data_IF_948038487065
#
_entry.id   IF_948038487065
#
_cell.length_a   1.000
_cell.length_b   1.000
_cell.length_c   1.000
_cell.angle_alpha   90.00
_cell.angle_beta   90.00
_cell.angle_gamma   90.00
#
_symmetry.space_group_name_H-M   'P 1'
#
loop_
_entity.id
_entity.type
_entity.pdbx_description
1 polymer ?
#
# COMPACT_ATOMS: atom_id res chain seq x y z
N UNK A 1 7.12 -8.95 -25.30
CA UNK A 1 7.74 -9.06 -24.35
C UNK A 1 8.05 -7.30 -23.81
N UNK A 2 7.68 -6.39 -24.28
CA UNK A 2 7.97 -5.12 -23.95
C UNK A 2 6.48 -4.77 -23.21
N UNK A 3 5.58 -5.47 -23.18
CA UNK A 3 4.45 -4.77 -22.58
C UNK A 3 4.71 -5.42 -21.03
N UNK A 4 5.43 -6.35 -20.30
CA UNK A 4 6.28 -6.18 -19.33
C UNK A 4 6.94 -5.23 -18.42
N UNK A 5 7.45 -4.78 -19.54
CA UNK A 5 8.10 -3.27 -19.13
C UNK A 5 7.23 -1.88 -19.21
N UNK A 6 6.50 -1.89 -19.49
CA UNK A 6 5.30 -1.31 -19.80
C UNK A 6 5.73 0.20 -19.73
N UNK A 7 6.56 0.29 -20.82
CA UNK A 7 7.12 1.09 -21.56
C UNK A 7 6.27 2.57 -22.47
N UNK A 8 4.91 2.09 -22.93
CA UNK A 8 4.08 2.90 -23.53
C UNK A 8 2.58 2.35 -22.86
N UNK A 9 2.16 4.36 -22.82
CA UNK A 9 0.65 3.99 -21.95
C UNK A 9 -0.44 3.19 -23.09
N UNK A 10 -1.50 2.77 -22.72
CA UNK A 10 -2.66 2.27 -23.15
C UNK A 10 -2.81 3.80 -24.23
N UNK A 11 -3.37 3.26 -25.88
CA UNK A 11 -4.26 4.08 -26.22
C UNK A 11 -6.07 3.42 -26.35
N UNK A 12 -6.14 2.83 -26.51
CA UNK A 12 -7.35 2.15 -26.47
C UNK A 12 -7.91 2.76 -24.81
N UNK A 13 -9.71 3.01 -25.44
CA UNK A 13 -10.42 3.41 -24.51
C UNK A 13 -11.19 2.63 -23.68
N UNK A 14 -10.94 2.80 -22.30
CA UNK A 14 -11.15 1.98 -20.97
C UNK A 14 -12.52 2.24 -20.58
N UNK A 15 -13.31 1.45 -20.29
CA UNK A 15 -14.94 1.83 -19.34
C UNK A 15 -14.69 2.37 -18.01
N UNK A 16 -14.73 3.34 -17.14
CA UNK A 16 -14.43 3.92 -15.73
C UNK A 16 -14.23 2.32 -15.17
N UNK A 17 -15.73 1.61 -15.31
CA UNK A 17 -15.97 0.54 -13.99
C UNK A 17 -15.07 -0.67 -13.91
N UNK A 18 -14.42 -0.85 -15.62
CA UNK A 18 -13.34 -1.79 -15.99
C UNK A 18 -12.26 -1.07 -15.72
N UNK A 19 -11.35 -0.52 -15.86
CA UNK A 19 -10.57 0.28 -15.03
C UNK A 19 -9.89 0.37 -13.51
N UNK A 20 -11.65 0.49 -13.00
CA UNK A 20 -11.73 0.48 -11.57
C UNK A 20 -11.25 -1.21 -10.89
N UNK A 21 -12.33 -1.92 -12.03
CA UNK A 21 -11.92 -3.21 -11.55
C UNK A 21 -10.71 -3.78 -11.32
N UNK A 22 -10.14 -3.74 -12.82
CA UNK A 22 -8.73 -3.94 -13.25
C UNK A 22 -7.36 -3.33 -12.55
N UNK A 23 -7.59 -1.96 -11.85
CA UNK A 23 -6.89 -1.61 -10.99
C UNK A 23 -6.71 -2.07 -9.60
N UNK A 24 -7.52 -2.54 -9.06
CA UNK A 24 -8.01 -3.27 -7.60
C UNK A 24 -7.71 -4.77 -8.13
N UNK A 25 -8.03 -5.19 -8.87
CA UNK A 25 -7.33 -6.24 -9.07
C UNK A 25 -5.73 -6.70 -9.06
N UNK A 26 -5.21 -5.48 -9.77
CA UNK A 26 -3.87 -5.71 -9.18
C UNK A 26 -3.25 -5.05 -8.19
N UNK A 27 -4.50 -3.91 -7.48
CA UNK A 27 -3.52 -3.47 -6.22
C UNK A 27 -3.78 -5.08 -5.17
N UNK A 28 -4.80 -5.60 -5.35
CA UNK A 28 -4.64 -6.96 -4.44
C UNK A 28 -3.82 -7.90 -4.63
N UNK A 29 -3.25 -8.33 -6.12
CA UNK A 29 -2.51 -9.21 -6.53
C UNK A 29 -1.40 -8.34 -5.73
N UNK A 30 -0.75 -7.20 -6.09
CA UNK A 30 0.41 -7.00 -5.18
C UNK A 30 0.70 -6.55 -3.71
N UNK A 31 -0.59 -6.58 -2.88
CA UNK A 31 -1.08 -7.03 -1.85
C UNK A 31 -0.50 -8.22 -1.09
N UNK A 32 -1.21 -9.24 -2.10
CA UNK A 32 -0.83 -11.13 -2.18
C UNK A 32 0.52 -11.47 -1.80
N UNK A 33 1.29 -10.85 -3.12
CA UNK A 33 2.96 -10.75 -3.48
C UNK A 33 3.42 -10.32 -1.95
N UNK A 34 2.92 -8.93 -1.51
CA UNK A 34 3.42 -8.33 -0.22
C UNK A 34 3.50 -9.74 0.85
N UNK A 35 2.46 -10.14 0.99
CA UNK A 35 2.22 -11.31 2.19
C UNK A 35 2.61 -12.41 2.11
N UNK A 36 2.59 -12.64 0.97
CA UNK A 36 2.88 -13.90 0.32
C UNK A 36 2.16 -14.85 0.08
N UNK A 37 0.71 -14.46 0.67
CA UNK A 37 -0.35 -14.80 -0.07
C UNK A 37 -1.05 -15.03 -1.15
N UNK A 38 -0.33 -15.43 -2.12
CA UNK A 38 -1.01 -15.73 -3.88
C UNK A 38 -1.23 -16.74 -4.54
N UNK A 39 -1.91 -17.06 -5.67
CA UNK A 39 -1.90 -18.03 -6.06
C UNK A 39 -0.91 -18.06 -7.84
N UNK A 40 -0.04 -18.55 -8.11
CA UNK A 40 0.95 -18.59 -8.99
C UNK A 40 0.27 -18.48 -10.16
N UNK A 41 -1.14 -18.50 -10.54
CA UNK A 41 -2.25 -18.53 -11.80
C UNK A 41 -2.42 -16.94 -12.29
N UNK A 42 -2.76 -16.18 -10.94
CA UNK A 42 -3.06 -14.70 -10.71
C UNK A 42 -1.51 -13.52 -11.15
N UNK A 43 -0.30 -14.54 -11.32
CA UNK A 43 0.85 -13.62 -11.95
C UNK A 43 0.64 -13.97 -13.25
N UNK A 44 -0.50 -14.14 -13.70
CA UNK A 44 -0.33 -14.06 -15.63
C UNK A 44 -1.05 -13.09 -16.16
N UNK A 45 -0.88 -13.41 -17.21
CA UNK A 45 -1.03 -12.03 -18.28
C UNK A 45 -2.37 -12.51 -19.21
N UNK A 46 -3.20 -12.95 -18.81
CA UNK A 46 -4.35 -13.45 -19.05
C UNK A 46 -5.06 -12.37 -20.30
N UNK A 47 -4.79 -11.44 -19.87
CA UNK A 47 -5.51 -10.27 -20.83
C UNK A 47 -4.18 -9.15 -20.85
N UNK A 48 -3.24 -8.84 -21.54
CA UNK A 48 -2.52 -7.79 -21.80
C UNK A 48 -3.23 -6.38 -21.60
N UNK A 49 -4.10 -6.37 -22.39
CA UNK A 49 -5.00 -5.09 -22.68
C UNK A 49 -5.73 -4.67 -21.39
N UNK A 50 -5.97 -5.30 -20.48
CA UNK A 50 -6.09 -5.34 -18.91
C UNK A 50 -5.56 -4.81 -18.10
N UNK A 51 -4.19 -5.46 -18.36
CA UNK A 51 -2.52 -5.87 -17.67
C UNK A 51 -2.41 -4.36 -17.44
N UNK A 52 -2.00 -3.46 -18.57
CA UNK A 52 -1.24 -2.54 -19.25
C UNK A 52 -2.87 -1.44 -18.49
N UNK A 53 -3.44 -1.23 -18.49
CA UNK A 53 -4.80 -0.69 -17.89
C UNK A 53 -4.45 -0.35 -16.21
N UNK A 54 -4.59 -1.76 -15.93
CA UNK A 54 -4.33 -1.64 -14.43
C UNK A 54 -3.10 -1.02 -13.95
N UNK A 55 -2.05 -1.67 -14.69
CA UNK A 55 -0.93 -0.93 -14.04
C UNK A 55 -0.64 0.86 -14.44
N UNK A 56 -1.46 1.47 -15.61
CA UNK A 56 -0.77 2.92 -15.74
C UNK A 56 -2.16 2.94 -14.74
N UNK A 57 -3.56 3.11 -14.32
CA UNK A 57 -4.89 3.10 -13.38
C UNK A 57 -3.59 3.18 -12.18
N UNK A 58 -3.43 2.36 -11.39
CA UNK A 58 -2.87 2.51 -10.21
C UNK A 58 -1.21 3.30 -10.07
N UNK A 59 -0.58 3.30 -11.45
CA UNK A 59 0.11 4.24 -11.05
C UNK A 59 0.07 6.15 -11.23
N UNK A 60 -1.26 6.32 -11.68
CA UNK A 60 -2.07 7.54 -11.86
C UNK A 60 -2.35 7.68 -10.55
N UNK A 61 -3.39 6.60 -9.82
CA UNK A 61 -4.14 6.75 -8.51
C UNK A 61 -3.32 7.36 -7.64
N UNK A 62 -1.89 6.44 -7.26
CA UNK A 62 -0.39 6.44 -6.19
C UNK A 62 -0.16 7.54 -6.17
N UNK A 63 -0.12 8.19 -8.12
CA UNK A 63 0.71 9.36 -8.02
C UNK A 63 0.03 10.92 -7.61
N UNK A 64 -1.68 10.57 -7.87
CA UNK A 64 -2.10 11.93 -7.52
C UNK A 64 -2.82 11.53 -5.86
N UNK A 65 -2.53 10.67 -5.31
CA UNK A 65 -2.60 10.74 -4.09
C UNK A 65 -1.10 11.63 -3.42
N UNK A 66 -0.11 11.52 -3.58
CA UNK A 66 1.60 12.40 -3.48
C UNK A 66 1.10 13.46 -3.79
N UNK A 67 -0.08 14.25 -4.64
CA UNK A 67 0.00 15.86 -4.53
C UNK A 67 -0.58 16.28 -3.56
N UNK A 68 -1.30 15.61 -2.53
CA UNK A 68 -2.53 16.40 -1.71
C UNK A 68 -1.38 16.03 -0.01
N UNK A 69 -0.37 15.03 -0.30
CA UNK A 69 -0.15 14.87 1.53
C UNK A 69 1.12 15.42 2.18
N UNK A 70 0.91 16.72 2.62
CA UNK A 70 2.03 18.01 3.25
C UNK A 70 3.18 16.66 3.80
N UNK A 71 3.66 15.78 3.74
CA UNK A 71 4.17 14.46 4.48
C UNK A 71 5.31 14.07 3.56
N UNK A 72 6.55 14.68 3.71
CA UNK A 72 7.53 14.08 2.16
C UNK A 72 7.50 13.22 2.83
N UNK A 73 7.66 12.67 4.39
CA UNK A 73 8.35 10.79 4.60
C UNK A 73 7.34 10.20 3.76
N UNK A 74 5.72 10.53 4.02
CA UNK A 74 4.74 9.41 3.65
C UNK A 74 4.72 9.01 2.08
N UNK A 75 5.50 10.03 1.69
CA UNK A 75 5.37 10.24 0.34
C UNK A 75 6.23 8.99 -0.27
N UNK A 76 7.57 9.01 0.51
CA UNK A 76 8.37 8.14 -0.25
C UNK A 76 7.91 6.71 -0.34
N UNK A 77 7.56 6.20 1.13
CA UNK A 77 7.07 4.80 1.53
C UNK A 77 6.43 4.21 0.52
N UNK A 78 5.39 4.97 -0.41
CA UNK A 78 4.44 4.20 -1.29
C UNK A 78 5.10 3.90 -2.51
N UNK A 79 5.83 4.86 -2.91
CA UNK A 79 6.69 4.45 -4.21
C UNK A 79 7.47 3.60 -4.37
N UNK A 80 8.33 3.62 -3.33
CA UNK A 80 9.11 2.55 -2.82
C UNK A 80 8.66 0.78 -2.84
N UNK A 81 7.59 1.22 -2.13
CA UNK A 81 6.62 0.29 -2.12
C UNK A 81 5.95 -0.73 -3.09
N UNK A 82 5.33 0.59 -4.30
CA UNK A 82 4.93 0.09 -5.44
C UNK A 82 6.14 -0.63 -6.12
N UNK A 83 7.42 0.30 -6.72
CA UNK A 83 7.94 -0.25 -7.35
C UNK A 83 8.32 -1.45 -6.98
N UNK A 84 8.99 -1.73 -5.85
CA UNK A 84 9.21 -3.12 -5.25
C UNK A 84 8.14 -4.44 -5.30
N UNK A 85 6.99 -3.98 -5.14
CA UNK A 85 6.34 -5.02 -5.25
C UNK A 85 5.88 -5.40 -7.04
N UNK A 86 5.66 -3.88 -8.22
CA UNK A 86 5.66 -4.47 -9.63
C UNK A 86 6.97 -5.17 -9.94
N UNK A 87 8.25 -4.75 -9.21
CA UNK A 87 9.60 -5.33 -9.49
C UNK A 87 9.17 -6.88 -8.89
N UNK A 88 8.75 -7.76 -8.24
CA UNK A 88 8.96 -8.74 -8.13
C UNK A 88 7.63 -9.17 -8.78
N UNK A 89 6.62 -9.03 -8.84
CA UNK A 89 5.20 -9.55 -9.96
C UNK A 89 6.47 -10.01 -11.31
N UNK A 90 7.40 -8.76 -12.05
CA UNK A 90 7.87 -8.65 -13.05
C UNK A 90 8.90 -9.84 -12.59
N UNK A 91 9.83 -10.01 -11.80
CA UNK A 91 10.35 -11.66 -11.74
C UNK A 91 9.75 -12.39 -11.92
N UNK A 92 8.46 -12.64 -11.16
CA UNK A 92 7.89 -14.01 -11.44
C UNK A 92 7.40 -14.26 -12.90
N UNK A 93 6.99 -13.19 -13.38
CA UNK A 93 6.31 -13.31 -15.08
C UNK A 93 7.52 -13.86 -15.81
N UNK A 94 8.40 -13.28 -15.70
CA UNK A 94 9.97 -13.41 -16.28
C UNK A 94 10.20 -14.78 -16.13
N UNK A 95 10.20 -15.32 -14.51
CA UNK A 95 10.64 -16.66 -13.99
C UNK A 95 9.76 -17.82 -15.23
N UNK A 96 8.59 -17.39 -14.81
CA UNK A 96 7.51 -18.52 -15.66
C UNK A 96 7.89 -18.26 -17.03
N UNK A 97 8.20 -17.49 -17.89
CA UNK A 97 8.09 -17.02 -19.49
C UNK A 97 10.04 -17.86 -19.74
N UNK A 98 10.86 -17.86 -18.73
CA UNK A 98 12.09 -18.52 -19.04
C UNK A 98 11.93 -20.03 -18.77
N UNK A 99 11.08 -20.58 -17.82
CA UNK A 99 10.79 -22.35 -17.74
C UNK A 99 9.87 -22.66 -18.60
N UNK A 100 9.23 -21.81 -19.81
CA UNK A 100 8.03 -22.49 -20.39
C UNK A 100 8.81 -22.63 -21.72
N UNK A 101 9.65 -21.90 -22.15
CA UNK A 101 10.42 -22.10 -23.69
C UNK A 101 10.94 -22.94 -23.44
N UNK A 102 11.04 -24.08 -24.07
CA UNK A 102 11.98 -25.22 -24.20
C UNK A 102 13.04 -25.00 -25.36
N UNK A 103 13.66 -24.21 -24.72
CA UNK A 103 15.30 -23.72 -25.86
C UNK A 103 16.27 -22.60 -25.03
N UNK A 104 17.25 -22.98 -24.60
CA UNK A 104 18.44 -22.29 -24.36
C UNK A 104 18.58 -20.99 -25.01
N UNK A 105 18.59 -21.32 -26.32
CA UNK A 105 19.05 -19.82 -27.28
C UNK A 105 17.85 -18.54 -26.70
N UNK A 106 16.62 -19.06 -27.23
CA UNK A 106 15.78 -18.43 -26.88
C UNK A 106 15.58 -17.07 -25.74
N UNK A 107 15.90 -17.97 -24.23
CA UNK A 107 16.02 -17.73 -22.89
C UNK A 107 17.13 -16.76 -23.29
N UNK A 108 17.89 -16.91 -23.26
CA UNK A 108 19.35 -15.58 -24.28
C UNK A 108 18.95 -14.43 -24.35
N UNK A 109 17.74 -14.71 -25.81
CA UNK A 109 17.92 -13.59 -26.68
C UNK A 109 16.94 -12.59 -26.06
N UNK A 110 15.75 -13.26 -25.10
CA UNK A 110 14.46 -12.68 -24.35
C UNK A 110 15.56 -11.82 -23.00
N UNK A 111 16.64 -12.55 -22.22
CA UNK A 111 17.14 -11.81 -21.37
C UNK A 111 18.25 -10.76 -22.13
N UNK A 112 19.17 -10.77 -23.18
CA UNK A 112 19.49 -9.31 -23.46
C UNK A 112 18.29 -8.68 -23.88
N UNK A 113 17.18 -8.65 -24.53
CA UNK A 113 16.49 -7.79 -24.68
C UNK A 113 15.93 -7.15 -23.54
N UNK A 114 15.73 -7.65 -22.41
CA UNK A 114 15.17 -7.24 -21.38
C UNK A 114 16.50 -6.26 -21.17
N UNK A 115 17.66 -6.58 -20.47
CA UNK A 115 18.80 -6.01 -20.21
C UNK A 115 18.53 -4.46 -20.81
N UNK A 116 18.81 -4.80 -22.41
CA UNK A 116 19.02 -3.56 -23.66
C UNK A 116 17.72 -2.89 -22.95
N UNK A 117 16.41 -2.77 -22.68
CA UNK A 117 15.19 -1.85 -22.95
C UNK A 117 15.32 -1.56 -21.11
N UNK A 118 16.20 -2.34 -20.58
CA UNK A 118 16.01 -1.67 -19.10
C UNK A 118 17.38 -0.88 -18.74
N UNK A 119 18.09 -0.65 -20.36
CA UNK A 119 19.59 0.60 -20.03
C UNK A 119 20.28 -0.03 -18.99
N UNK A 120 20.56 -1.67 -18.64
CA UNK A 120 21.92 -2.03 -18.11
C UNK A 120 22.96 -1.85 -19.43
N UNK A 121 24.31 -1.52 -18.52
CA UNK A 121 25.31 -1.70 -19.60
C UNK A 121 25.99 -3.63 -19.23
N UNK A 122 26.13 -4.13 -20.28
CA UNK A 122 26.49 -5.30 -20.72
C UNK A 122 27.72 -5.76 -22.15
N UNK A 123 27.92 -6.48 -21.76
CA UNK A 123 28.91 -7.26 -22.92
C UNK A 123 28.56 -8.92 -22.33
N UNK A 124 29.11 -9.57 -23.83
CA UNK A 124 28.81 -11.21 -23.43
C UNK A 124 30.64 -11.58 -24.07
N UNK A 125 30.86 -12.70 -23.14
CA UNK A 125 32.09 -13.14 -23.55
C UNK A 125 31.85 -14.82 -23.18
N UNK A 126 32.45 -15.95 -23.58
CA UNK A 126 32.34 -17.24 -23.34
C UNK A 126 31.16 -17.91 -22.31
N UNK A 127 30.11 -17.27 -23.09
CA UNK A 127 28.70 -18.09 -22.35
C UNK A 127 28.46 -17.28 -20.91
N UNK A 128 29.21 -16.14 -20.51
CA UNK A 128 28.67 -15.13 -19.35
C UNK A 128 28.36 -13.65 -20.03
N UNK A 129 27.42 -13.06 -19.44
CA UNK A 129 27.18 -11.68 -19.56
C UNK A 129 28.38 -10.75 -18.16
N UNK A 130 29.28 -9.91 -19.09
CA UNK A 130 30.10 -9.23 -18.58
C UNK A 130 29.15 -7.89 -18.12
N UNK A 131 29.10 -7.58 -17.07
CA UNK A 131 28.22 -6.52 -16.57
C UNK A 131 29.22 -5.62 -15.19
N UNK A 132 29.08 -4.42 -15.47
CA UNK A 132 29.85 -3.44 -14.82
C UNK A 132 29.72 -3.59 -13.58
N UNK A 133 30.31 -3.34 -12.35
CA UNK A 133 30.01 -3.69 -10.97
C UNK A 133 28.81 -3.07 -10.18
N UNK A 134 29.11 -1.55 -10.85
CA UNK A 134 28.19 -0.09 -10.71
C UNK A 134 26.67 -0.52 -10.72
N UNK A 135 26.41 -1.61 -11.96
CA UNK A 135 25.57 -1.91 -12.11
C UNK A 135 24.92 -3.05 -11.56
N UNK A 136 25.61 -3.85 -10.92
CA UNK A 136 25.40 -5.36 -9.68
C UNK A 136 25.87 -4.80 -8.29
N UNK A 137 25.86 -4.11 -7.57
CA UNK A 137 26.55 -4.03 -6.24
C UNK A 137 26.08 -4.77 -5.29
N UNK A 138 24.71 -5.11 -5.25
CA UNK A 138 24.13 -6.37 -4.56
C UNK A 138 24.87 -7.54 -4.80
N UNK A 139 25.00 -7.72 -6.15
CA UNK A 139 25.72 -9.18 -6.14
C UNK A 139 26.93 -9.34 -5.97
N UNK A 140 27.67 -8.17 -5.76
CA UNK A 140 28.78 -8.04 -5.04
C UNK A 140 29.18 -8.29 -3.35
N UNK A 141 27.69 -7.25 -3.47
CA UNK A 141 27.66 -7.48 -1.48
C UNK A 141 27.62 -8.43 -0.35
N UNK A 142 26.95 -9.99 -1.53
CA UNK A 142 26.32 -11.24 -1.47
C UNK A 142 27.50 -12.26 -1.78
N UNK A 143 28.33 -11.24 -2.31
CA UNK A 143 29.62 -12.60 -2.64
C UNK A 143 28.83 -13.63 -3.81
N UNK A 144 27.65 -13.40 -4.86
CA UNK A 144 27.06 -14.29 -5.17
C UNK A 144 28.09 -14.11 -6.87
N UNK A 145 28.78 -13.22 -7.44
CA UNK A 145 29.19 -13.20 -8.60
C UNK A 145 31.09 -13.16 -8.56
N UNK A 146 31.17 -13.94 -9.41
CA UNK A 146 32.78 -13.84 -9.34
C UNK A 146 32.81 -12.11 -10.48
N UNK A 147 33.66 -11.28 -9.43
CA UNK A 147 34.50 -9.67 -9.71
C UNK A 147 35.79 -9.89 -10.51
N UNK A 148 36.30 -9.78 -12.01
CA UNK A 148 37.30 -9.46 -12.31
C UNK A 148 37.17 -8.58 -13.03
N UNK A 149 38.32 -7.57 -12.49
CA UNK A 149 38.96 -6.45 -13.34
C UNK A 149 37.72 -5.15 -13.17
N UNK A 150 36.85 -4.95 -12.24
CA UNK A 150 35.58 -4.27 -12.47
C UNK A 150 34.06 -4.93 -12.95
N UNK A 151 34.60 -6.15 -13.36
CA UNK A 151 33.67 -6.65 -13.97
C UNK A 151 32.78 -7.71 -13.63
N UNK A 152 31.60 -8.21 -13.13
CA UNK A 152 30.94 -9.24 -12.85
C UNK A 152 30.38 -10.37 -13.94
N UNK A 153 30.89 -11.07 -14.13
CA UNK A 153 30.54 -12.24 -14.50
C UNK A 153 29.84 -13.44 -14.32
N UNK A 154 28.26 -12.87 -14.76
CA UNK A 154 27.25 -13.30 -14.33
C UNK A 154 26.47 -14.69 -15.97
N UNK A 155 26.32 -16.13 -15.38
CA UNK A 155 25.58 -16.71 -16.26
C UNK A 155 24.32 -16.38 -16.73
N UNK A 156 23.47 -16.84 -18.23
CA UNK A 156 22.54 -16.65 -18.32
C UNK A 156 21.25 -17.39 -17.78
N UNK A 157 21.52 -18.73 -17.21
CA UNK A 157 20.54 -19.50 -16.44
C UNK A 157 20.59 -19.40 -15.16
N UNK A 158 21.64 -18.78 -14.93
CA UNK A 158 21.65 -18.41 -13.23
C UNK A 158 20.59 -17.66 -12.49
N UNK A 159 20.13 -17.81 -11.29
CA UNK A 159 19.04 -17.06 -10.57
C UNK A 159 19.68 -15.28 -10.18
N UNK A 160 20.88 -15.22 -10.43
CA UNK A 160 21.69 -14.03 -10.26
C UNK A 160 21.67 -12.61 -11.82
N UNK A 161 20.92 -13.62 -12.68
CA UNK A 161 20.28 -12.56 -13.55
C UNK A 161 18.81 -12.14 -13.57
N UNK A 162 18.12 -12.76 -12.58
CA UNK A 162 16.70 -12.49 -12.32
C UNK A 162 16.92 -11.44 -11.42
N UNK A 163 18.09 -11.33 -10.26
CA UNK A 163 18.39 -10.54 -9.65
C UNK A 163 18.67 -8.90 -10.04
N UNK A 164 19.33 -9.20 -11.22
CA UNK A 164 20.11 -7.80 -12.05
C UNK A 164 18.47 -7.37 -12.94
N UNK A 165 18.03 -8.26 -13.36
CA UNK A 165 16.59 -7.52 -14.29
C UNK A 165 15.61 -7.28 -13.25
N UNK A 166 14.95 -8.21 -11.97
CA UNK A 166 14.18 -7.49 -11.09
C UNK A 166 14.95 -5.69 -10.11
N UNK A 167 16.47 -5.75 -9.85
CA UNK A 167 16.87 -5.13 -9.59
C UNK A 167 16.43 -3.45 -10.47
N UNK A 168 16.92 -3.76 -11.46
CA UNK A 168 17.15 -2.29 -12.86
C UNK A 168 15.15 -2.19 -13.00
N UNK A 169 14.76 -3.18 -12.96
CA UNK A 169 13.08 -2.90 -13.20
C UNK A 169 12.38 -2.12 -12.14
N UNK A 170 12.88 -2.40 -10.98
CA UNK A 170 12.52 -1.43 -9.17
C UNK A 170 13.02 -0.07 -9.54
N UNK A 171 14.18 0.19 -10.19
CA UNK A 171 14.81 1.35 -10.91
C UNK A 171 13.88 2.10 -11.45
N UNK A 172 13.61 1.48 -12.72
CA UNK A 172 12.66 2.09 -13.94
C UNK A 172 11.15 2.52 -13.54
N UNK A 173 10.39 1.50 -12.91
CA UNK A 173 9.49 2.02 -12.24
C UNK A 173 9.20 3.10 -10.99
N UNK A 174 10.00 3.04 -10.24
CA UNK A 174 10.53 4.25 -9.36
C UNK A 174 10.61 5.59 -10.40
N UNK A 175 11.17 5.38 -11.41
CA UNK A 175 11.40 6.83 -12.36
C UNK A 175 10.24 7.04 -13.00
N UNK A 176 9.30 6.15 -13.19
CA UNK A 176 8.16 5.99 -14.34
C UNK A 176 6.77 6.52 -13.50
N UNK A 177 7.39 6.05 -11.82
CA UNK A 177 6.39 6.50 -10.70
C UNK A 177 6.81 8.63 -10.59
N UNK A 178 8.00 9.01 -10.68
CA UNK A 178 8.24 10.50 -10.20
C UNK A 178 8.19 10.96 -11.42
N UNK A 179 7.98 10.55 -12.96
CA UNK A 179 7.40 11.42 -13.65
C UNK A 179 6.22 11.73 -13.62
N UNK A 180 5.63 10.63 -13.39
CA UNK A 180 3.73 10.54 -12.65
C UNK A 180 3.50 11.99 -12.22
N UNK A 181 4.50 11.40 -10.68
CA UNK A 181 4.21 12.75 -9.95
C UNK A 181 4.26 13.94 -10.17
N UNK A 182 5.11 14.03 -10.50
CA UNK A 182 5.38 15.41 -11.13
C UNK A 182 4.52 16.13 -12.53
N UNK A 183 3.62 15.01 -13.33
CA UNK A 183 2.77 15.45 -13.96
C UNK A 183 1.15 16.05 -13.37
N UNK A 184 1.14 15.16 -12.09
CA UNK A 184 0.42 15.71 -11.29
C UNK A 184 -0.20 16.68 -10.43
N UNK A 185 1.86 17.16 -9.78
CA UNK A 185 1.86 18.35 -9.64
C UNK A 185 1.58 19.44 -10.95
N UNK A 186 1.85 19.46 -11.64
CA UNK A 186 2.23 20.59 -12.77
C UNK A 186 0.19 20.70 -13.42
N UNK A 187 0.30 19.74 -13.57
CA UNK A 187 -1.54 19.64 -14.35
C UNK A 187 -2.47 19.18 -13.70
N UNK A 188 -2.90 19.70 -12.53
CA UNK A 188 -4.10 19.77 -11.41
C UNK A 188 -5.02 19.78 -12.31
N UNK A 189 -5.52 20.80 -13.28
CA UNK A 189 -6.93 21.32 -13.78
C UNK A 189 -7.03 19.63 -14.67
N UNK A 190 -5.97 19.41 -15.76
CA UNK A 190 -6.20 18.34 -16.23
C UNK A 190 -6.24 17.00 -15.83
N UNK A 191 -6.09 16.41 -14.29
CA UNK A 191 -6.41 16.02 -13.60
C UNK A 191 -7.00 15.63 -12.68
N UNK A 192 -8.42 16.00 -12.94
CA UNK A 192 -9.73 16.18 -12.02
C UNK A 192 -9.74 14.76 -11.80
N UNK A 193 -8.72 14.19 -10.62
CA UNK A 193 -9.06 12.95 -9.85
C UNK A 193 -10.59 12.60 -9.73
N UNK A 194 -11.87 13.78 -9.70
CA UNK A 194 -13.18 13.69 -9.30
C UNK A 194 -13.92 12.27 -9.52
N UNK A 195 -13.73 11.99 -10.92
CA UNK A 195 -14.24 10.28 -11.24
C UNK A 195 -13.37 9.44 -10.72
N UNK A 196 -12.16 9.37 -10.56
CA UNK A 196 -10.95 8.40 -9.79
C UNK A 196 -11.00 8.23 -8.66
N UNK A 197 -12.01 9.28 -7.95
CA UNK A 197 -11.81 9.41 -6.31
C UNK A 197 -12.36 8.34 -5.46
N UNK A 198 -13.63 7.70 -6.04
CA UNK A 198 -13.71 6.59 -4.69
C UNK A 198 -12.03 5.10 -5.35
N UNK A 199 -11.84 5.23 -5.98
CA UNK A 199 -10.84 4.41 -6.41
C UNK A 199 -9.42 4.67 -5.71
N UNK A 200 -8.90 5.76 -5.47
CA UNK A 200 -8.25 6.94 -4.65
C UNK A 200 -8.00 6.61 -3.33
N UNK A 201 -9.30 6.60 -2.69
CA UNK A 201 -9.75 6.32 -1.19
C UNK A 201 -9.14 4.89 -1.06
N UNK A 202 -10.00 3.94 -1.38
CA UNK A 202 -9.40 2.51 -1.72
C UNK A 202 -8.23 2.40 -1.73
N UNK A 203 -7.42 2.49 -2.77
CA UNK A 203 -5.80 2.72 -2.99
C UNK A 203 -5.21 2.98 -1.49
N UNK A 204 -5.78 3.95 -1.55
CA UNK A 204 -4.59 4.54 -0.06
C UNK A 204 -4.88 4.22 0.77
N UNK A 205 -6.18 3.51 1.69
CA UNK A 205 -6.61 2.59 2.43
C UNK A 205 -5.33 1.53 2.84
N UNK A 206 -5.34 0.70 1.51
CA UNK A 206 -5.01 -0.45 1.18
C UNK A 206 -3.60 -0.10 0.96
N UNK A 207 -2.82 0.83 0.51
CA UNK A 207 -1.37 1.46 0.55
C UNK A 207 -0.68 1.65 1.95
N UNK A 208 -1.57 1.99 3.03
CA UNK A 208 -1.61 2.66 4.24
C UNK A 208 -1.65 1.51 5.34
N UNK A 209 -2.77 0.17 5.06
CA UNK A 209 -2.45 -0.72 5.14
C UNK A 209 -1.17 -1.70 4.90
N UNK A 210 -0.69 -1.60 3.90
CA UNK A 210 0.42 -2.20 3.54
C UNK A 210 1.85 -2.27 4.10
N UNK A 211 1.92 -0.41 4.10
CA UNK A 211 3.24 0.68 4.89
C UNK A 211 3.12 0.11 6.17
N UNK A 212 2.45 0.66 6.53
CA UNK A 212 2.04 0.99 8.18
C UNK A 212 1.88 -0.58 8.98
N UNK A 213 0.96 -0.86 8.63
CA UNK A 213 0.43 -2.40 9.26
C UNK A 213 1.22 -3.41 9.12
N UNK A 214 2.29 -3.69 8.71
CA UNK A 214 3.54 -4.66 8.60
C UNK A 214 3.00 -5.28 10.18
N UNK A 215 2.69 -6.80 9.91
CA UNK A 215 2.88 -8.02 10.78
C UNK A 215 1.68 -7.91 11.79
N UNK A 216 0.29 -7.11 11.42
CA UNK A 216 -0.55 -7.77 12.26
C UNK A 216 -0.81 -9.50 12.06
N UNK A 217 -0.81 -9.82 12.84
CA UNK A 217 -1.16 -11.91 12.35
C UNK A 217 -3.06 -11.47 11.93
N UNK A 218 -3.36 -12.39 11.40
CA UNK A 218 -5.05 -11.67 11.33
C UNK A 218 -5.88 -11.90 12.57
N UNK A 219 -6.23 -10.50 12.33
CA UNK A 219 -6.90 -10.04 13.73
C UNK A 219 -7.55 -11.15 14.19
N UNK A 220 -7.41 -11.90 15.05
CA UNK A 220 -8.59 -12.68 16.15
C UNK A 220 -9.30 -11.59 16.74
N UNK A 221 -10.59 -12.10 16.34
CA UNK A 221 -11.32 -10.82 17.08
C UNK A 221 -11.65 -10.60 18.42
N UNK A 222 -10.93 -9.65 18.60
CA UNK A 222 -10.37 -9.45 20.04
C UNK A 222 -12.13 -9.68 20.75
N UNK A 223 -11.92 -10.13 21.68
CA UNK A 223 -12.87 -9.95 22.79
C UNK A 223 -13.46 -8.90 22.80
N UNK A 224 -14.47 -8.89 22.47
CA UNK A 224 -15.41 -7.42 22.89
C UNK A 224 -15.40 -6.77 24.19
N UNK A 225 -14.76 -6.07 24.29
CA UNK A 225 -14.23 -5.24 25.81
C UNK A 225 -15.53 -4.26 25.83
N UNK A 226 -16.92 -4.32 26.76
CA UNK A 226 -18.15 -3.72 26.69
C UNK A 226 -18.09 -2.63 27.88
N UNK A 227 -17.16 -2.68 29.01
CA UNK A 227 -17.10 -1.69 29.97
C UNK A 227 -16.09 -0.89 29.92
N UNK A 228 -16.19 -0.32 30.74
CA UNK A 228 -15.50 1.03 31.49
C UNK A 228 -14.11 0.18 32.40
N UNK A 229 -14.65 -0.96 33.15
CA UNK A 229 -13.82 -1.94 33.91
C UNK A 229 -13.03 -2.73 33.03
N UNK A 230 -13.41 -3.27 32.09
CA UNK A 230 -12.56 -3.99 31.14
C UNK A 230 -11.71 -3.24 30.19
N UNK A 231 -12.21 -1.82 30.49
CA UNK A 231 -11.36 -0.71 29.18
C UNK A 231 -9.44 -0.59 30.53
N UNK A 232 -9.83 -0.72 31.75
CA UNK A 232 -9.19 -0.59 32.77
C UNK A 232 -7.80 -1.67 32.99
N UNK A 233 -8.34 -2.94 32.74
CA UNK A 233 -7.57 -3.93 32.92
C UNK A 233 -6.65 -4.02 31.37
N UNK A 234 -7.10 -3.84 30.40
CA UNK A 234 -6.20 -3.54 29.02
C UNK A 234 -5.41 -2.54 29.14
N UNK A 235 -5.54 -1.54 30.05
CA UNK A 235 -4.71 0.06 30.09
C UNK A 235 -3.20 -0.12 29.41
N UNK A 236 -2.54 -0.90 29.99
CA UNK A 236 -1.15 -1.23 29.26
C UNK A 236 -1.14 -1.53 27.80
N UNK A 237 -2.34 -2.09 27.31
CA UNK A 237 -2.28 -2.90 25.65
C UNK A 237 -2.98 -1.52 24.72
N UNK A 238 -3.28 -0.55 25.37
CA UNK A 238 -4.17 0.38 25.05
C UNK A 238 -2.86 1.97 24.49
N UNK A 239 -2.94 2.10 22.88
CA UNK A 239 -1.87 2.84 22.64
C UNK A 239 -1.35 4.02 23.73
N UNK A 240 -0.09 4.89 23.37
CA UNK A 240 0.30 5.80 24.51
C UNK A 240 -0.82 6.72 23.98
N UNK A 241 -1.39 7.47 22.82
CA UNK A 241 -2.61 9.02 22.68
C UNK A 241 -3.95 8.27 23.28
N UNK A 242 -4.07 6.91 23.08
CA UNK A 242 -5.97 6.67 23.74
C UNK A 242 -5.53 7.15 25.50
N UNK A 243 -4.33 6.16 26.00
CA UNK A 243 -3.84 6.77 26.94
C UNK A 243 -3.97 7.57 28.02
N UNK A 244 -3.52 8.77 27.32
CA UNK A 244 -3.20 10.18 27.30
C UNK A 244 -4.77 10.83 27.49
N UNK A 245 -5.46 10.19 26.55
CA UNK A 245 -7.03 10.82 26.49
C UNK A 245 -7.87 10.50 27.95
N UNK A 246 -7.81 8.82 27.87
CA UNK A 246 -8.81 8.57 29.23
C UNK A 246 -8.11 8.78 30.31
N UNK A 247 -6.41 9.53 30.96
CA UNK A 247 -6.11 9.70 31.86
C UNK A 247 -6.74 11.30 32.23
N UNK A 248 -6.66 12.17 30.79
CA UNK A 248 -7.20 13.74 31.08
C UNK A 248 -8.48 13.81 30.95
N UNK A 249 -9.30 12.07 30.67
CA UNK A 249 -10.48 12.61 31.17
C UNK A 249 -10.81 12.08 32.55
N UNK A 250 -10.28 11.20 33.06
CA UNK A 250 -10.25 10.83 34.47
C UNK A 250 -10.01 11.72 35.52
N UNK A 251 -8.97 12.95 34.96
CA UNK A 251 -8.43 13.82 35.85
C UNK A 251 -9.60 15.10 35.66
N UNK A 252 -9.21 15.48 34.42
CA UNK A 252 -10.26 16.74 34.54
C UNK A 252 -11.35 17.06 34.18
N UNK A 253 -11.99 15.54 33.76
CA UNK A 253 -13.43 15.04 33.81
C UNK A 253 -13.84 15.72 32.43
N UNK A 254 -13.15 16.21 31.62
CA UNK A 254 -13.77 16.63 30.49
C UNK A 254 -12.46 16.34 29.21
N UNK A 255 -12.99 16.39 28.03
CA UNK A 255 -12.08 16.74 26.89
C UNK A 255 -12.35 17.50 26.03
N UNK A 256 -11.23 18.17 25.21
CA UNK A 256 -11.50 19.13 24.02
C UNK A 256 -12.30 18.41 22.86
N UNK A 257 -13.17 19.47 21.60
CA UNK A 257 -13.99 18.37 21.05
C UNK A 257 -13.25 17.10 20.24
N UNK A 258 -11.82 17.60 19.74
CA UNK A 258 -10.90 16.71 18.72
C UNK A 258 -10.54 15.57 19.66
N UNK A 259 -10.30 15.29 20.89
CA UNK A 259 -10.19 14.39 21.87
C UNK A 259 -11.46 13.67 22.52
N UNK A 260 -12.30 14.13 22.36
CA UNK A 260 -13.90 13.51 22.47
C UNK A 260 -14.06 12.76 21.40
N UNK A 261 -13.93 13.39 20.43
CA UNK A 261 -14.21 12.43 18.73
C UNK A 261 -13.46 11.10 18.69
N UNK A 262 -11.76 11.83 18.84
CA UNK A 262 -11.18 10.72 18.60
C UNK A 262 -11.32 9.41 19.61
N UNK A 263 -11.58 9.18 21.01
CA UNK A 263 -11.81 9.06 22.05
C UNK A 263 -12.98 8.06 21.90
N UNK A 264 -13.84 8.79 21.42
CA UNK A 264 -15.58 8.34 20.92
C UNK A 264 -15.39 7.02 19.74
N UNK A 265 -14.34 7.12 18.68
CA UNK A 265 -13.82 6.31 17.74
C UNK A 265 -13.42 5.04 17.77
N UNK A 266 -12.55 5.10 18.62
CA UNK A 266 -11.54 3.87 19.70
C UNK A 266 -12.20 3.44 20.59
N UNK A 267 -12.94 3.62 21.08
CA UNK A 267 -14.27 2.85 21.82
C UNK A 267 -14.63 2.32 20.93
N UNK A 268 -15.64 2.47 20.17
CA UNK A 268 -16.46 1.52 18.76
C UNK A 268 -15.43 0.91 18.26
N UNK A 269 -14.53 1.46 18.26
CA UNK A 269 -13.45 0.26 17.27
C UNK A 269 -12.94 -1.00 18.36
N UNK A 270 -12.91 -0.37 19.77
CA UNK A 270 -12.55 -1.63 20.24
C UNK A 270 -13.53 -2.27 20.75
N UNK A 271 -14.88 -2.17 20.46
CA UNK A 271 -16.37 -3.25 20.48
C UNK A 271 -17.49 -2.83 21.33
N UNK A 272 -17.33 -1.06 21.57
CA UNK A 272 -18.27 -0.64 22.49
C UNK A 272 -19.76 -1.06 21.68
N UNK A 273 -20.64 -0.68 22.27
CA UNK A 273 -21.91 -0.81 21.65
C UNK A 273 -22.77 0.99 21.80
N UNK A 274 -23.39 0.99 20.92
CA UNK A 274 -24.09 3.29 21.18
C UNK A 274 -24.56 3.01 22.58
N UNK A 275 -25.22 2.07 23.30
CA UNK A 275 -25.35 1.99 25.08
C UNK A 275 -23.98 1.86 25.82
N UNK A 276 -23.35 1.12 25.81
CA UNK A 276 -21.79 1.42 26.16
C UNK A 276 -21.25 2.39 26.49
N UNK A 277 -21.35 2.54 24.99
CA UNK A 277 -20.27 4.30 24.97
C UNK A 277 -21.30 5.60 25.39
N UNK A 278 -22.57 5.41 25.39
CA UNK A 278 -23.62 6.59 26.03
C UNK A 278 -23.22 6.37 27.35
N UNK A 279 -23.14 5.47 28.06
CA UNK A 279 -22.92 5.40 29.42
C UNK A 279 -21.85 5.98 30.06
N UNK A 280 -20.72 5.12 29.40
CA UNK A 280 -19.37 5.47 29.81
C UNK A 280 -19.60 7.30 29.90
N UNK A 281 -19.57 7.51 28.46
CA UNK A 281 -19.83 9.54 28.22
C UNK A 281 -20.65 9.98 29.46
N UNK A 282 -21.72 9.59 29.57
CA UNK A 282 -22.45 9.89 30.76
C UNK A 282 -21.59 9.54 32.34
N UNK A 283 -20.68 8.91 32.59
CA UNK A 283 -20.65 8.57 33.46
C UNK A 283 -19.01 9.44 33.73
N UNK A 284 -18.54 9.61 32.67
CA UNK A 284 -16.86 10.09 32.64
C UNK A 284 -17.35 11.69 33.17
N UNK A 285 -18.71 12.60 32.39
CA UNK A 285 -19.11 13.56 32.54
C UNK A 285 -19.80 14.22 33.37
N UNK A 286 -20.19 13.21 34.51
CA UNK A 286 -20.94 13.31 35.36
C UNK A 286 -20.63 14.19 36.77
N UNK A 287 -19.88 14.23 36.89
CA UNK A 287 -18.73 14.97 37.63
C UNK A 287 -18.89 17.07 37.52
N UNK A 288 -19.16 17.42 36.14
CA UNK A 288 -19.05 18.30 35.42
C UNK A 288 -20.32 18.91 34.86
N UNK A 289 -21.22 17.64 34.57
CA UNK A 289 -22.33 18.22 33.83
C UNK A 289 -23.69 17.28 34.06
N UNK A 290 -24.84 17.81 34.41
CA UNK A 290 -26.16 16.99 34.44
C UNK A 290 -26.33 16.26 33.50
N UNK A 291 -27.28 15.36 33.75
CA UNK A 291 -27.72 13.95 32.58
C UNK A 291 -28.31 15.04 31.50
N UNK A 292 -29.21 15.83 31.56
CA UNK A 292 -29.89 16.87 30.86
C UNK A 292 -29.04 18.10 29.96
N UNK A 293 -27.72 18.74 30.53
CA UNK A 293 -27.02 19.00 29.75
C UNK A 293 -26.28 18.46 28.55
N UNK A 294 -25.97 16.89 29.29
CA UNK A 294 -25.40 15.91 28.24
C UNK A 294 -25.72 15.53 27.33
N UNK A 295 -27.25 15.23 27.31
CA UNK A 295 -28.12 14.56 26.38
C UNK A 295 -28.03 16.18 25.61
N UNK A 296 -28.66 17.23 25.89
CA UNK A 296 -28.66 18.32 24.49
C UNK A 296 -27.20 18.11 24.25
N UNK A 297 -26.37 18.47 25.08
CA UNK A 297 -24.85 18.71 24.42
C UNK A 297 -24.12 17.46 23.31
N UNK A 298 -23.93 16.63 24.00
CA UNK A 298 -23.26 15.56 23.89
C UNK A 298 -24.00 14.13 23.01
N UNK A 299 -25.15 13.67 23.46
CA UNK A 299 -25.73 12.27 23.03
C UNK A 299 -25.49 12.73 21.65
N UNK A 300 -26.48 13.63 20.62
CA UNK A 300 -26.18 13.38 19.44
C UNK A 300 -24.79 13.33 18.48
N UNK A 301 -23.69 13.87 19.29
CA UNK A 301 -22.41 13.33 18.37
C UNK A 301 -22.29 11.96 19.19
N UNK A 302 -22.30 11.19 19.91
CA UNK A 302 -22.78 9.72 20.05
C UNK A 302 -23.11 8.96 18.84
N UNK A 303 -24.55 9.24 19.08
CA UNK A 303 -25.45 8.70 18.15
C UNK A 303 -25.07 8.81 16.64
N UNK A 304 -24.44 9.98 16.18
CA UNK A 304 -23.54 10.30 14.89
C UNK A 304 -22.32 9.69 14.65
N UNK A 305 -22.03 8.97 15.57
CA UNK A 305 -20.71 8.25 15.76
C UNK A 305 -21.11 7.10 15.20
N UNK A 306 -22.14 6.59 15.32
CA UNK A 306 -22.84 5.09 15.26
C UNK A 306 -23.64 4.94 14.21
N UNK A 307 -23.66 5.88 13.21
CA UNK A 307 -24.36 6.00 12.57
C UNK A 307 -25.58 6.32 12.66
N UNK A 308 -26.25 5.98 13.68
CA UNK A 308 -27.92 6.15 14.06
C UNK A 308 -28.46 7.64 13.56
N UNK A 309 -27.70 8.84 13.54
CA UNK A 309 -28.65 10.00 12.80
C UNK A 309 -27.80 10.60 11.77
N UNK A 310 -27.77 11.09 10.56
CA UNK A 310 -27.43 12.04 9.87
C UNK A 310 -26.68 10.65 8.13
N UNK A 311 -26.44 11.61 7.81
CA UNK A 311 -26.21 10.89 6.04
C UNK A 311 -25.02 9.49 6.37
N UNK A 312 -24.63 8.63 5.84
CA UNK A 312 -23.80 7.71 6.43
C UNK A 312 -22.44 7.96 5.67
N UNK A 313 -21.94 9.20 6.44
CA UNK A 313 -20.12 9.22 5.65
C UNK A 313 -19.39 8.10 6.13
N UNK A 314 -18.90 7.11 5.10
CA UNK A 314 -17.76 6.15 5.73
C UNK A 314 -16.58 6.82 6.20
N UNK A 315 -16.38 8.08 6.13
CA UNK A 315 -15.42 8.75 6.65
C UNK A 315 -15.69 8.69 8.32
N UNK A 316 -15.96 7.82 9.16
CA UNK A 316 -16.21 7.59 10.45
C UNK A 316 -16.01 5.99 11.05
N UNK A 317 -15.35 5.58 9.93
CA UNK A 317 -14.79 4.14 10.43
C UNK A 317 -14.11 4.64 11.68
N UNK A 318 -13.91 3.32 12.55
CA UNK A 318 -12.76 3.91 14.09
C UNK A 318 -11.93 3.45 13.20
N UNK A 319 -10.39 4.17 13.52
CA UNK A 319 -8.82 3.07 12.81
C UNK A 319 -9.05 2.09 12.79
N UNK A 320 -9.09 0.88 12.17
CA UNK A 320 -8.62 -0.38 12.64
C UNK A 320 -7.27 -0.33 13.10
N UNK A 321 -7.44 -0.71 14.78
CA UNK A 321 -6.55 -0.67 15.65
C UNK A 321 -5.28 -1.66 14.57
N UNK A 322 -4.30 -1.46 14.57
CA UNK A 322 -3.29 -2.67 14.53
C UNK A 322 -2.88 -2.80 16.30
N UNK A 323 -3.35 -4.15 16.38
CA UNK A 323 -2.69 -4.40 18.15
C UNK A 323 -1.88 -5.70 17.65
#
# INVERSE_FOLDING_TARGET
MEHLLYLTPPTEPISLEDLEAATMKRMHLLLGLHRGDFNADDVTDANVGSDLHAHFGLRVVVAASMVNESIASQQTDAHEWLAHQEANLFRLRVRRKLKSIDGSGSNEAIVRLLLRLLRVDFNQAQGHLLIPFQEAPYLVRTRATVLKAGICHVQLQSPEILQVLTQHMRQHIAALIQVQCRACRVYPACLSMERLWPLKVQVDALLREAIHGGGAAPARPLDRIGSAVALQQIEHCVPMCMRHLLETLRTEKHLKYDGRNQLRLFLKGVGFTFDENMLFWREAFAARTSPAVFDKKYAYNVRHTYGLVGFPARAWAAPRMPI
#
